data_IF_547866487003
#
_entry.id   IF_547866487003
#
_cell.length_a   1.000
_cell.length_b   1.000
_cell.length_c   1.000
_cell.angle_alpha   90.00
_cell.angle_beta   90.00
_cell.angle_gamma   90.00
#
_symmetry.space_group_name_H-M   'P 1'
#
loop_
_entity.id
_entity.type
_entity.pdbx_description
1 polymer ?
#
# COMPACT_ATOMS: atom_id res chain seq x y z
N UNK A 1 10.19 14.86 11.31
CA UNK A 1 8.17 14.06 11.61
C UNK A 1 8.45 12.94 10.01
N UNK A 2 8.39 11.36 10.69
CA UNK A 2 8.22 10.34 9.37
C UNK A 2 6.91 10.92 8.86
N UNK A 3 7.04 11.10 7.71
CA UNK A 3 5.50 10.78 6.75
C UNK A 3 5.21 9.55 6.83
N UNK A 4 3.97 9.01 7.01
CA UNK A 4 3.58 7.82 6.53
C UNK A 4 2.83 7.93 5.12
N UNK A 5 2.79 7.12 4.09
CA UNK A 5 2.32 7.27 3.02
C UNK A 5 1.53 5.97 3.21
N UNK A 6 0.13 5.57 2.83
CA UNK A 6 -0.39 4.46 3.30
C UNK A 6 -1.64 4.85 1.88
N UNK A 7 -1.85 3.72 0.82
CA UNK A 7 -2.82 3.29 -0.04
C UNK A 7 -3.76 2.05 0.74
N UNK A 8 -4.72 1.87 0.14
CA UNK A 8 -5.13 0.78 1.18
C UNK A 8 -6.51 0.17 0.12
N UNK A 9 -6.97 -0.71 -0.15
CA UNK A 9 -7.58 -1.33 -1.06
C UNK A 9 -8.50 -2.80 -0.91
N UNK A 10 -10.03 -2.49 -1.01
CA UNK A 10 -10.62 -3.68 -0.24
C UNK A 10 -10.97 -5.28 -1.33
N UNK A 11 -11.02 -6.13 -0.40
CA UNK A 11 -10.57 -7.31 -1.43
C UNK A 11 -12.18 -7.69 -1.35
N UNK A 12 -12.14 -7.83 -3.12
CA UNK A 12 -13.83 -8.18 -3.60
C UNK A 12 -14.28 -9.43 -3.12
N UNK A 13 -12.64 -10.64 -3.81
CA UNK A 13 -12.59 -11.90 -3.41
C UNK A 13 -11.68 -12.41 -2.89
N UNK A 14 -11.35 -14.18 -1.86
CA UNK A 14 -10.08 -14.34 -1.97
C UNK A 14 -8.94 -14.16 -3.14
N UNK A 15 -9.97 -14.73 -4.35
CA UNK A 15 -9.13 -15.19 -5.66
C UNK A 15 -8.73 -13.52 -6.01
N UNK A 16 -8.96 -12.55 -5.74
CA UNK A 16 -8.80 -10.70 -5.72
C UNK A 16 -7.85 -10.41 -5.01
N UNK A 17 -7.10 -11.05 -4.31
CA UNK A 17 -6.17 -10.15 -3.27
C UNK A 17 -5.29 -9.64 -3.73
N UNK A 18 -4.27 -10.26 -4.04
CA UNK A 18 -3.29 -10.30 -5.59
C UNK A 18 -3.33 -8.94 -6.33
N UNK A 19 -4.36 -8.73 -6.87
CA UNK A 19 -5.27 -7.77 -7.69
C UNK A 19 -5.46 -6.66 -6.38
N UNK A 20 -5.27 -6.69 -5.74
CA UNK A 20 -5.86 -5.50 -4.64
C UNK A 20 -4.65 -5.06 -4.36
N UNK A 21 -4.23 -5.98 -3.92
CA UNK A 21 -1.87 -5.56 -3.19
C UNK A 21 -1.82 -4.62 -4.67
N UNK A 22 -1.77 -5.01 -5.56
CA UNK A 22 -1.45 -4.41 -6.59
C UNK A 22 -1.38 -2.95 -7.61
N UNK A 23 -2.72 -2.84 -7.02
CA UNK A 23 -3.49 -1.70 -7.14
C UNK A 23 -3.77 -1.19 -6.06
N UNK A 24 -3.10 -1.24 -4.58
CA UNK A 24 -2.92 -0.62 -3.56
C UNK A 24 -1.21 0.05 -3.99
N UNK A 25 -0.21 -0.82 -4.16
CA UNK A 25 0.99 -0.31 -4.60
C UNK A 25 0.85 0.68 -5.83
N UNK A 26 0.08 0.29 -6.73
CA UNK A 26 0.12 1.11 -7.85
C UNK A 26 -0.42 2.78 -7.14
N UNK A 27 -1.24 2.71 -6.26
CA UNK A 27 -1.70 3.62 -6.04
C UNK A 27 -1.05 4.52 -5.11
N UNK A 28 -0.23 3.80 -4.41
CA UNK A 28 0.81 4.32 -3.34
C UNK A 28 2.11 4.31 -4.18
N UNK A 29 2.75 4.14 -4.83
CA UNK A 29 3.53 4.71 -5.75
C UNK A 29 2.95 6.09 -6.46
N UNK A 30 1.94 6.01 -7.00
CA UNK A 30 1.27 7.47 -7.29
C UNK A 30 1.41 9.01 -5.99
N UNK A 31 1.30 8.42 -5.19
CA UNK A 31 1.31 9.26 -4.28
C UNK A 31 2.75 9.68 -3.82
N UNK A 32 3.71 8.36 -3.45
CA UNK A 32 5.39 8.94 -3.43
C UNK A 32 5.05 9.45 -4.49
N UNK A 33 5.13 9.55 -5.87
CA UNK A 33 5.68 10.11 -7.30
C UNK A 33 5.04 11.44 -6.78
N UNK A 34 3.98 11.81 -7.03
CA UNK A 34 3.19 13.02 -6.47
C UNK A 34 4.01 13.89 -5.38
N UNK A 35 4.39 13.51 -4.37
CA UNK A 35 5.45 14.15 -3.44
C UNK A 35 6.30 14.00 -3.60
N UNK A 36 7.60 13.70 -4.78
CA UNK A 36 8.56 13.81 -5.37
C UNK A 36 9.76 12.67 -4.72
N UNK A 37 9.27 11.60 -4.80
CA UNK A 37 9.84 10.77 -4.11
C UNK A 37 9.69 9.20 -4.62
N UNK A 38 11.16 9.09 -5.22
CA UNK A 38 11.18 8.70 -6.47
C UNK A 38 11.57 7.04 -6.12
N UNK A 39 10.20 5.90 -5.86
CA UNK A 39 10.64 4.59 -5.15
C UNK A 39 9.65 3.72 -6.53
N UNK A 40 10.62 2.81 -6.86
CA UNK A 40 10.36 1.62 -7.72
C UNK A 40 8.88 0.92 -7.26
N UNK A 41 7.94 0.73 -8.16
CA UNK A 41 6.79 -0.23 -7.86
C UNK A 41 7.82 -1.70 -7.49
N UNK A 42 8.72 -2.11 -7.87
CA UNK A 42 9.37 -3.40 -6.97
C UNK A 42 9.71 -2.94 -5.40
N UNK A 43 10.10 -2.08 -5.43
CA UNK A 43 10.57 -1.63 -3.97
C UNK A 43 9.55 -1.31 -3.12
N UNK A 44 8.69 -0.80 -3.28
CA UNK A 44 7.40 -0.91 -2.69
C UNK A 44 6.59 -2.01 -3.02
N UNK A 45 6.27 -3.11 -3.47
CA UNK A 45 5.85 -4.31 -3.47
C UNK A 45 6.74 -5.36 -2.46
N UNK A 46 8.10 -4.69 -2.13
CA UNK A 46 9.05 -5.35 -1.14
C UNK A 46 8.42 -5.19 0.29
N UNK A 47 7.83 -3.77 0.64
CA UNK A 47 7.06 -3.58 1.85
C UNK A 47 6.42 -4.12 2.16
N UNK A 48 5.83 -5.14 1.62
CA UNK A 48 4.87 -5.88 1.62
C UNK A 48 3.36 -5.56 1.81
N UNK A 49 2.37 -5.85 2.32
CA UNK A 49 1.62 -5.36 3.12
C UNK A 49 0.53 -6.20 3.87
N UNK A 50 -0.52 -5.42 4.85
CA UNK A 50 -1.31 -5.73 5.94
C UNK A 50 -2.57 -5.87 5.41
N UNK A 51 -3.09 -6.82 6.15
CA UNK A 51 -4.18 -6.99 6.07
C UNK A 51 -5.41 -7.04 7.04
N UNK A 52 -6.51 -6.07 6.71
CA UNK A 52 -7.47 -5.76 7.99
C UNK A 52 -8.73 -6.07 7.60
N UNK A 53 -9.98 -6.81 8.57
CA UNK A 53 -11.12 -7.27 8.11
C UNK A 53 -11.96 -5.93 8.94
N UNK A 54 -13.06 -5.01 8.14
CA UNK A 54 -13.87 -3.94 8.59
C UNK A 54 -15.16 -4.68 9.64
N UNK A 55 -15.88 -3.62 10.13
CA UNK A 55 -16.97 -4.19 10.92
C UNK A 55 -17.85 -5.42 9.92
N UNK A 56 -18.09 -5.10 8.17
CA UNK A 56 -19.08 -6.02 7.26
C UNK A 56 -18.31 -6.91 7.08
N UNK A 57 -17.23 -7.00 7.79
CA UNK A 57 -16.44 -8.72 7.32
C UNK A 57 -15.38 -8.59 6.29
N UNK A 58 -15.34 -7.43 5.49
CA UNK A 58 -14.95 -6.83 4.40
C UNK A 58 -13.70 -6.96 4.62
N UNK A 59 -12.32 -7.39 3.73
CA UNK A 59 -11.28 -8.24 3.66
C UNK A 59 -10.47 -6.16 3.35
N UNK A 60 -9.36 -5.87 3.70
CA UNK A 60 -9.01 -4.85 3.32
C UNK A 60 -7.39 -5.28 3.45
N UNK A 61 -6.45 -4.84 2.64
CA UNK A 61 -4.78 -4.76 1.88
C UNK A 61 -4.58 -3.06 2.40
N UNK A 62 -3.45 -3.07 2.63
CA UNK A 62 -2.78 -1.90 3.40
C UNK A 62 -1.66 -2.22 2.94
N UNK A 63 -1.08 -1.12 1.90
CA UNK A 63 0.65 -0.83 1.57
C UNK A 63 0.95 0.12 2.36
N UNK A 64 2.12 0.25 3.21
CA UNK A 64 2.53 1.39 3.77
C UNK A 64 3.74 1.72 3.44
N UNK A 65 4.37 3.02 3.30
CA UNK A 65 5.86 3.25 3.26
C UNK A 65 6.14 4.76 4.09
N UNK A 66 6.92 4.22 5.41
CA UNK A 66 7.41 5.60 6.16
C UNK A 66 8.42 6.04 5.18
N UNK A 67 8.70 7.57 5.38
CA UNK A 67 9.78 7.92 5.47
C UNK A 67 10.50 8.00 6.63
N UNK A 68 11.36 6.77 6.77
CA UNK A 68 12.36 6.68 7.91
C UNK A 68 13.66 7.67 7.52
N UNK A 69 13.74 8.79 8.12
CA UNK A 69 14.30 9.66 8.24
C UNK A 69 15.79 8.45 8.13
N UNK A 70 16.34 8.43 7.29
CA UNK A 70 17.81 7.57 7.02
C UNK A 70 19.03 8.73 7.50
N UNK A 71 18.95 8.47 9.00
CA UNK A 71 19.95 9.25 9.79
C UNK A 71 21.03 8.94 9.20
#
# INVERSE_FOLDING_TARGET
MSELYTASRPVISDAAVISAIREATIELHEILGAHGIDMSFEAIALLGHTESWDSDGKRWVHVMWATDDAE
#
